data_IF_570697846028
#
_entry.id   IF_570697846028
#
_cell.length_a   1.000
_cell.length_b   1.000
_cell.length_c   1.000
_cell.angle_alpha   90.00
_cell.angle_beta   90.00
_cell.angle_gamma   90.00
#
_symmetry.space_group_name_H-M   'P 1'
#
loop_
_entity.id
_entity.type
_entity.pdbx_description
1 polymer ?
#
# COMPACT_ATOMS: atom_id res chain seq x y z
N UNK A 1 -32.92 31.12 -44.19
CA UNK A 1 -33.49 30.33 -45.44
C UNK A 1 -32.23 29.33 -45.58
N UNK A 2 -31.12 29.31 -44.84
CA UNK A 2 -29.44 28.24 -44.48
C UNK A 2 -30.06 27.51 -43.25
N UNK A 3 -30.73 28.18 -42.30
CA UNK A 3 -30.66 27.48 -41.24
C UNK A 3 -31.85 26.01 -41.30
N UNK A 4 -33.04 26.58 -41.97
CA UNK A 4 -34.13 25.49 -42.49
C UNK A 4 -33.27 24.35 -43.24
N UNK A 5 -32.44 24.78 -44.32
CA UNK A 5 -31.86 23.89 -45.02
C UNK A 5 -30.93 22.89 -44.36
N UNK A 6 -30.23 23.46 -43.56
CA UNK A 6 -29.54 22.44 -42.46
C UNK A 6 -30.49 22.02 -41.51
N UNK A 7 -31.25 22.15 -40.95
CA UNK A 7 -32.30 21.40 -40.12
C UNK A 7 -32.96 20.45 -41.11
N UNK A 8 -32.97 20.27 -42.45
CA UNK A 8 -33.63 19.29 -43.50
C UNK A 8 -32.42 18.44 -43.17
N UNK A 9 -31.14 18.80 -43.85
CA UNK A 9 -30.00 17.67 -43.55
C UNK A 9 -30.04 16.41 -42.15
N UNK A 10 -29.90 17.64 -41.09
CA UNK A 10 -29.99 16.83 -39.64
C UNK A 10 -31.15 16.10 -39.58
N UNK A 11 -32.43 16.67 -40.42
CA UNK A 11 -33.67 15.74 -39.74
C UNK A 11 -33.81 14.13 -40.94
N UNK A 12 -32.57 14.56 -41.67
CA UNK A 12 -32.19 12.91 -42.79
C UNK A 12 -30.97 12.51 -42.77
N UNK A 13 -30.55 12.30 -41.05
CA UNK A 13 -29.57 11.37 -40.59
C UNK A 13 -28.21 12.17 -42.02
N UNK A 14 -28.18 13.32 -42.39
CA UNK A 14 -26.89 13.48 -43.26
C UNK A 14 -26.07 14.71 -42.49
N UNK A 15 -25.44 14.25 -41.85
CA UNK A 15 -24.57 15.58 -40.93
C UNK A 15 -23.39 16.13 -41.61
N UNK A 16 -22.99 15.47 -42.50
CA UNK A 16 -21.74 16.38 -43.48
C UNK A 16 -22.43 16.89 -43.73
N UNK A 17 -23.46 17.67 -44.65
CA UNK A 17 -24.11 18.43 -45.72
C UNK A 17 -25.11 19.31 -44.55
N UNK A 18 -25.37 19.06 -43.32
CA UNK A 18 -25.58 19.67 -42.50
C UNK A 18 -24.53 21.03 -41.74
N UNK A 19 -23.01 19.62 -41.54
CA UNK A 19 -21.89 20.56 -40.83
C UNK A 19 -21.63 21.73 -42.34
N UNK A 20 -21.66 21.85 -43.49
CA UNK A 20 -21.27 22.40 -44.56
C UNK A 20 -22.75 23.93 -44.60
N UNK A 21 -23.19 23.53 -44.43
CA UNK A 21 -24.82 25.06 -44.55
C UNK A 21 -24.25 25.46 -43.50
N UNK A 22 -24.09 24.81 -42.46
CA UNK A 22 -23.75 25.74 -40.93
C UNK A 22 -22.07 26.22 -41.02
N UNK A 23 -21.63 25.72 -41.66
CA UNK A 23 -20.53 26.32 -41.79
C UNK A 23 -20.22 27.62 -42.33
N UNK A 24 -21.23 27.56 -43.48
CA UNK A 24 -21.63 28.99 -44.66
C UNK A 24 -21.98 30.05 -44.07
N UNK A 25 -23.27 29.19 -42.63
CA UNK A 25 -24.10 30.04 -41.86
C UNK A 25 -23.09 30.80 -40.98
N UNK A 26 -22.09 30.22 -40.34
CA UNK A 26 -20.91 30.37 -39.51
C UNK A 26 -20.25 31.53 -40.32
N UNK A 27 -19.99 31.24 -41.42
CA UNK A 27 -18.86 32.53 -42.55
C UNK A 27 -19.51 33.96 -42.50
N UNK A 28 -20.78 34.09 -42.51
CA UNK A 28 -22.19 34.87 -42.87
C UNK A 28 -22.40 35.85 -41.86
N UNK A 29 -22.45 34.86 -40.35
CA UNK A 29 -22.74 35.70 -39.43
C UNK A 29 -22.11 34.39 -38.07
N UNK A 30 -20.66 35.17 -38.02
CA UNK A 30 -19.70 35.01 -36.91
C UNK A 30 -20.64 34.50 -35.04
N UNK A 31 -21.63 35.73 -35.46
CA UNK A 31 -22.12 35.63 -33.82
C UNK A 31 -23.54 34.76 -33.32
N UNK A 32 -23.97 33.90 -34.91
CA UNK A 32 -24.69 33.32 -34.41
C UNK A 32 -24.44 31.65 -33.71
N UNK A 33 -24.37 32.15 -32.48
CA UNK A 33 -24.50 30.88 -31.35
C UNK A 33 -24.76 29.51 -31.73
N UNK A 34 -26.29 29.47 -32.38
CA UNK A 34 -26.79 28.08 -32.71
C UNK A 34 -25.84 27.90 -33.90
N UNK A 35 -25.87 28.51 -34.81
CA UNK A 35 -25.21 28.12 -35.64
C UNK A 35 -23.89 27.68 -35.60
N UNK A 36 -22.81 28.02 -34.80
CA UNK A 36 -21.53 28.06 -34.30
C UNK A 36 -21.40 26.25 -33.65
N UNK A 37 -22.62 25.97 -32.78
CA UNK A 37 -22.87 25.10 -32.18
C UNK A 37 -23.11 23.71 -32.77
N UNK A 38 -24.40 23.91 -33.65
CA UNK A 38 -25.27 23.07 -34.81
C UNK A 38 -23.41 22.69 -35.57
N UNK A 39 -22.79 23.03 -36.19
CA UNK A 39 -21.56 23.17 -37.13
C UNK A 39 -20.77 22.02 -36.31
N UNK A 40 -20.10 22.02 -34.82
CA UNK A 40 -19.36 21.31 -34.10
C UNK A 40 -20.18 20.32 -34.21
N UNK A 41 -21.75 20.48 -33.73
CA UNK A 41 -22.60 18.81 -33.17
C UNK A 41 -22.47 18.01 -34.59
N UNK A 42 -22.63 18.64 -35.70
CA UNK A 42 -22.63 18.18 -36.84
C UNK A 42 -21.64 17.31 -37.35
N UNK A 43 -20.43 18.42 -37.73
CA UNK A 43 -19.12 17.60 -37.59
C UNK A 43 -18.79 16.42 -37.16
N UNK A 44 -18.80 16.81 -35.27
CA UNK A 44 -18.78 15.26 -35.00
C UNK A 44 -19.51 14.10 -34.83
N UNK A 45 -21.03 13.99 -35.55
CA UNK A 45 -21.82 13.39 -35.94
C UNK A 45 -21.38 12.46 -37.18
N UNK A 46 -20.73 13.30 -38.03
CA UNK A 46 -20.13 12.96 -39.71
C UNK A 46 -19.03 12.52 -39.07
N UNK A 47 -18.10 12.85 -38.50
CA UNK A 47 -16.97 11.72 -38.28
C UNK A 47 -16.97 10.63 -37.59
N UNK A 48 -18.47 10.58 -36.57
CA UNK A 48 -18.57 9.01 -35.98
C UNK A 48 -19.04 8.31 -37.15
N UNK A 49 -20.13 8.65 -38.06
CA UNK A 49 -20.80 8.06 -38.89
C UNK A 49 -19.42 7.43 -40.16
N UNK A 50 -18.69 8.29 -40.35
CA UNK A 50 -17.11 7.93 -41.74
C UNK A 50 -16.58 7.09 -40.54
N UNK A 51 -16.43 6.97 -39.35
CA UNK A 51 -15.54 5.99 -38.75
C UNK A 51 -16.18 4.79 -38.48
N UNK A 52 -17.80 4.16 -38.12
CA UNK A 52 -18.58 3.38 -38.32
C UNK A 52 -18.68 2.32 -39.50
N UNK A 53 -18.53 3.03 -40.79
CA UNK A 53 -17.92 2.88 -42.69
C UNK A 53 -17.26 2.24 -42.17
N UNK A 54 -15.89 2.30 -42.07
CA UNK A 54 -14.63 1.97 -42.22
C UNK A 54 -13.95 0.95 -40.79
N UNK A 55 -15.33 1.07 -39.60
CA UNK A 55 -15.13 0.03 -39.04
C UNK A 55 -15.68 -1.17 -39.17
N UNK A 56 -17.04 -1.09 -40.35
CA UNK A 56 -18.05 -1.90 -40.64
C UNK A 56 -17.06 -3.21 -41.96
N UNK A 57 -16.06 -2.87 -42.13
CA UNK A 57 -15.25 -3.49 -43.04
C UNK A 57 -13.72 -4.37 -42.30
N UNK A 58 -13.62 -4.01 -40.71
CA UNK A 58 -12.63 -4.09 -40.42
C UNK A 58 -13.30 -5.36 -39.06
N UNK A 59 -14.90 -5.24 -38.97
CA UNK A 59 -15.33 -5.83 -37.47
C UNK A 59 -14.97 -7.10 -37.17
N UNK A 60 -14.67 -7.90 -38.70
CA UNK A 60 -14.09 -9.15 -37.75
C UNK A 60 -12.15 -9.44 -37.10
N UNK A 61 -11.79 -8.26 -37.39
CA UNK A 61 -10.14 -8.13 -37.20
C UNK A 61 -10.33 -7.06 -35.74
N UNK A 62 -11.05 -6.11 -35.78
CA UNK A 62 -11.08 -5.71 -34.27
C UNK A 62 -12.03 -6.15 -33.36
N UNK A 63 -12.80 -7.15 -33.46
CA UNK A 63 -13.32 -7.94 -32.46
C UNK A 63 -12.18 -9.14 -32.00
N UNK A 64 -11.13 -9.31 -32.85
CA UNK A 64 -9.80 -9.97 -32.00
C UNK A 64 -8.85 -9.46 -31.38
N UNK A 65 -8.78 -8.60 -31.99
CA UNK A 65 -7.87 -6.99 -31.19
C UNK A 65 -8.61 -6.39 -29.37
N UNK A 66 -10.08 -6.80 -29.90
CA UNK A 66 -10.70 -5.94 -28.87
C UNK A 66 -11.11 -6.24 -27.59
N UNK A 67 -10.95 -7.67 -27.69
CA UNK A 67 -10.83 -9.16 -26.92
C UNK A 67 -9.24 -9.00 -26.07
N UNK A 68 -8.68 -8.57 -26.90
CA UNK A 68 -6.59 -8.04 -25.73
C UNK A 68 -6.56 -7.24 -25.65
N UNK A 69 -7.57 -5.80 -26.16
CA UNK A 69 -7.80 -4.54 -25.84
C UNK A 69 -8.77 -4.20 -24.43
N UNK A 70 -9.56 -5.21 -24.65
CA UNK A 70 -10.28 -4.93 -23.23
C UNK A 70 -9.72 -5.79 -22.11
N UNK A 71 -9.08 -6.60 -22.29
CA UNK A 71 -8.60 -7.76 -21.00
C UNK A 71 -7.49 -6.85 -20.47
N UNK A 72 -6.76 -5.68 -21.16
CA UNK A 72 -5.56 -4.76 -21.29
C UNK A 72 -6.04 -3.44 -20.10
N UNK A 73 -7.09 -3.29 -20.45
CA UNK A 73 -7.61 -1.68 -20.26
C UNK A 73 -8.42 -2.16 -19.26
N UNK A 74 -8.85 -3.32 -19.04
CA UNK A 74 -9.38 -4.09 -17.24
C UNK A 74 -8.63 -3.95 -16.32
N UNK A 75 -7.17 -3.82 -16.27
CA UNK A 75 -6.37 -4.11 -15.80
C UNK A 75 -6.14 -3.01 -14.29
N UNK A 76 -6.56 -1.48 -14.21
CA UNK A 76 -6.85 -0.45 -13.52
C UNK A 76 -7.95 -0.92 -12.52
N UNK A 77 -8.51 -1.76 -12.64
CA UNK A 77 -9.81 -1.78 -11.74
C UNK A 77 -9.71 -3.01 -11.09
N UNK A 78 -9.69 -3.25 -9.77
CA UNK A 78 -9.61 -3.67 -8.62
C UNK A 78 -10.45 -4.69 -8.59
N UNK A 79 -10.01 -5.73 -8.85
CA UNK A 79 -11.06 -7.16 -8.69
C UNK A 79 -11.06 -7.70 -10.12
N UNK A 80 -10.04 -7.87 -10.60
CA UNK A 80 -9.49 -8.97 -11.88
C UNK A 80 -9.58 -10.51 -11.26
N UNK A 81 -10.13 -11.51 -11.67
CA UNK A 81 -10.30 -12.71 -11.01
C UNK A 81 -8.99 -13.26 -11.50
N UNK A 82 -8.15 -14.58 -11.01
CA UNK A 82 -7.27 -15.14 -10.92
C UNK A 82 -7.12 -15.80 -12.51
N UNK A 83 -7.90 -16.05 -12.67
CA UNK A 83 -8.12 -16.39 -14.59
C UNK A 83 -7.75 -15.69 -14.94
N UNK A 84 -8.29 -14.45 -15.30
CA UNK A 84 -8.57 -13.49 -16.41
C UNK A 84 -6.99 -12.70 -15.93
N UNK A 85 -5.99 -12.78 -15.02
CA UNK A 85 -4.78 -12.47 -14.48
C UNK A 85 -3.95 -13.30 -15.60
N UNK A 86 -4.38 -14.90 -15.53
CA UNK A 86 -3.33 -15.50 -15.90
C UNK A 86 -3.40 -15.40 -17.23
N UNK A 87 -4.80 -15.33 -18.20
CA UNK A 87 -4.67 -14.47 -19.71
C UNK A 87 -3.98 -13.96 -19.93
N UNK A 88 -3.53 -12.73 -18.68
CA UNK A 88 -3.29 -11.56 -19.56
C UNK A 88 -1.71 -11.69 -19.67
N UNK A 89 -1.18 -12.10 -18.14
CA UNK A 89 -0.22 -12.96 -18.22
C UNK A 89 0.35 -13.62 -19.56
N UNK A 90 -0.65 -14.45 -20.24
CA UNK A 90 -0.02 -15.24 -21.14
C UNK A 90 0.26 -14.31 -22.04
N UNK A 91 -0.44 -13.43 -22.32
CA UNK A 91 -0.33 -12.51 -23.66
C UNK A 91 0.54 -11.43 -23.36
N UNK A 92 0.45 -11.20 -22.06
CA UNK A 92 2.38 -10.05 -22.18
C UNK A 92 3.52 -11.07 -22.05
N UNK A 93 3.75 -12.55 -21.56
CA UNK A 93 4.48 -13.14 -21.73
C UNK A 93 4.84 -13.62 -23.89
N UNK A 94 3.91 -13.35 -24.19
CA UNK A 94 4.14 -13.72 -25.82
C UNK A 94 4.80 -12.29 -26.05
N UNK A 95 4.13 -11.25 -25.78
CA UNK A 95 5.03 -9.96 -26.10
C UNK A 95 6.54 -9.59 -25.55
N UNK A 96 6.67 -10.17 -24.43
CA UNK A 96 7.96 -10.60 -23.94
C UNK A 96 8.81 -11.03 -24.86
N UNK A 97 8.40 -12.04 -25.33
CA UNK A 97 9.22 -12.90 -26.25
C UNK A 97 9.67 -12.56 -27.44
N UNK A 98 8.80 -11.80 -28.18
CA UNK A 98 9.22 -10.94 -28.91
C UNK A 98 10.01 -9.65 -28.81
N UNK A 99 10.61 -8.89 -28.08
CA UNK A 99 10.59 -8.04 -26.96
C UNK A 99 11.37 -7.94 -26.08
N UNK A 100 12.42 -8.76 -25.14
CA UNK A 100 12.34 -8.54 -23.85
C UNK A 100 13.12 -7.28 -23.09
N UNK A 101 13.38 -6.41 -23.86
CA UNK A 101 13.79 -4.86 -23.61
C UNK A 101 12.87 -3.65 -23.27
N UNK A 102 11.74 -4.24 -23.71
CA UNK A 102 10.66 -3.29 -23.50
C UNK A 102 9.77 -3.53 -22.09
N UNK A 103 10.20 -1.98 -21.51
CA UNK A 103 9.93 -1.49 -20.27
C UNK A 103 8.95 -1.68 -19.75
N UNK A 104 7.76 -1.06 -20.59
CA UNK A 104 6.28 -0.87 -20.41
C UNK A 104 5.88 -2.34 -20.36
N UNK A 105 6.33 -3.38 -21.22
CA UNK A 105 5.85 -5.00 -20.90
C UNK A 105 6.19 -5.55 -19.53
N UNK A 106 8.29 -5.27 -19.41
CA UNK A 106 8.12 -6.01 -18.27
C UNK A 106 7.82 -5.14 -17.05
N UNK A 107 7.21 -3.88 -16.96
CA UNK A 107 6.40 -3.08 -15.99
C UNK A 107 4.83 -4.00 -15.91
N UNK A 108 4.62 -4.01 -16.81
CA UNK A 108 2.98 -5.00 -16.71
C UNK A 108 3.49 -5.82 -16.26
N UNK A 109 3.48 -6.87 -16.65
CA UNK A 109 4.13 -8.02 -16.52
C UNK A 109 4.12 -8.18 -15.04
N UNK A 110 5.00 -7.17 -14.44
CA UNK A 110 5.39 -7.31 -12.81
C UNK A 110 4.41 -7.01 -11.79
N UNK A 111 3.57 -6.13 -12.53
CA UNK A 111 2.27 -5.62 -12.41
C UNK A 111 0.94 -6.75 -11.72
N UNK A 112 1.08 -7.48 -13.21
CA UNK A 112 0.02 -8.98 -12.89
C UNK A 112 0.62 -10.22 -11.73
N UNK A 113 2.09 -10.10 -11.85
CA UNK A 113 2.58 -10.98 -10.65
C UNK A 113 2.29 -9.92 -9.47
N UNK A 114 1.91 -9.01 -9.43
CA UNK A 114 2.10 -7.89 -8.05
C UNK A 114 0.41 -8.61 -7.62
N UNK A 115 -0.61 -8.39 -8.24
CA UNK A 115 -1.82 -8.51 -7.87
C UNK A 115 -2.36 -10.49 -8.19
N UNK A 116 -1.41 -10.95 -8.60
CA UNK A 116 -1.43 -12.53 -8.15
C UNK A 116 -0.67 -12.54 -7.21
N UNK A 117 0.12 -11.97 -6.06
CA UNK A 117 0.57 -11.82 -5.23
C UNK A 117 1.86 -12.71 -4.90
N UNK A 118 1.92 -13.47 -6.40
CA UNK A 118 3.61 -13.85 -6.76
C UNK A 118 4.77 -13.04 -6.27
N UNK A 119 4.96 -12.80 -5.24
CA UNK A 119 5.87 -11.86 -4.73
C UNK A 119 7.56 -11.83 -5.22
N UNK A 120 7.99 -13.30 -5.49
CA UNK A 120 8.88 -13.43 -5.94
C UNK A 120 9.12 -13.19 -7.24
N UNK A 121 8.42 -13.87 -8.05
CA UNK A 121 8.17 -13.13 -9.74
C UNK A 121 7.89 -11.85 -9.88
N UNK A 122 7.50 -11.05 -8.78
CA UNK A 122 7.23 -9.34 -9.33
C UNK A 122 8.26 -8.67 -8.32
N UNK A 123 8.75 -9.46 -7.63
CA UNK A 123 10.71 -8.84 -7.76
C UNK A 123 11.04 -8.58 -8.65
N UNK A 124 11.44 -10.13 -9.27
CA UNK A 124 12.06 -10.31 -10.40
C UNK A 124 12.10 -9.57 -11.42
N UNK A 125 10.97 -8.98 -11.78
CA UNK A 125 10.61 -8.45 -13.45
C UNK A 125 10.64 -6.61 -12.63
N UNK A 126 10.51 -6.38 -11.55
CA UNK A 126 10.46 -4.79 -11.02
C UNK A 126 11.72 -4.61 -11.24
N UNK A 127 12.87 -5.60 -10.15
CA UNK A 127 14.19 -5.13 -10.58
C UNK A 127 14.84 -5.26 -11.87
N UNK A 128 13.94 -6.28 -12.99
CA UNK A 128 14.44 -6.13 -14.20
C UNK A 128 14.29 -4.94 -14.74
N UNK A 129 13.18 -4.46 -15.02
CA UNK A 129 12.45 -3.15 -15.20
C UNK A 129 13.64 -1.54 -14.66
N UNK A 130 13.74 -1.86 -13.51
CA UNK A 130 14.44 -1.34 -12.94
C UNK A 130 16.09 -0.91 -14.02
N UNK A 131 16.68 -1.96 -14.06
CA UNK A 131 18.29 -2.01 -14.21
C UNK A 131 17.67 -1.85 -16.13
N UNK A 132 16.18 -1.66 -16.74
CA UNK A 132 16.27 -1.23 -18.31
C UNK A 132 16.16 0.67 -17.81
N UNK A 133 15.73 0.95 -17.38
CA UNK A 133 14.75 2.36 -17.20
C UNK A 133 15.88 3.06 -16.20
N UNK A 134 17.35 3.03 -16.88
CA UNK A 134 18.75 4.17 -16.35
C UNK A 134 18.61 4.57 -14.77
N UNK A 135 17.81 3.61 -13.94
CA UNK A 135 17.56 3.64 -12.46
C UNK A 135 16.81 4.46 -11.60
N UNK A 136 15.46 4.50 -12.72
CA UNK A 136 14.05 4.63 -11.75
C UNK A 136 13.64 4.65 -10.29
N UNK A 137 13.63 5.47 -9.61
CA UNK A 137 13.53 5.26 -8.15
C UNK A 137 12.49 4.51 -8.06
N UNK A 138 11.29 4.98 -8.27
CA UNK A 138 10.34 4.50 -8.52
C UNK A 138 9.94 3.07 -8.83
N UNK A 139 10.71 2.43 -9.43
CA UNK A 139 10.57 0.86 -10.02
C UNK A 139 11.69 0.23 -8.45
N UNK A 140 12.66 0.96 -8.07
CA UNK A 140 13.90 0.17 -7.38
C UNK A 140 12.95 0.26 -6.04
N UNK A 141 12.11 1.12 -5.84
CA UNK A 141 11.62 1.24 -4.60
C UNK A 141 10.11 -0.16 -3.96
N UNK A 142 9.55 -0.02 -5.60
CA UNK A 142 8.82 -1.37 -6.15
C UNK A 142 9.07 -2.53 -5.57
N UNK A 143 10.40 -2.91 -6.53
CA UNK A 143 11.33 -3.88 -6.59
C UNK A 143 11.40 -4.69 -4.59
N UNK A 144 11.71 -3.22 -4.21
CA UNK A 144 12.19 -3.42 -2.48
C UNK A 144 11.00 -4.15 -1.93
N UNK A 145 9.70 -3.23 -2.33
CA UNK A 145 8.35 -3.82 -1.62
C UNK A 145 8.11 -4.80 -1.66
N UNK A 146 8.58 -5.45 -3.02
CA UNK A 146 8.00 -6.88 -3.60
C UNK A 146 8.97 -7.87 -2.72
N UNK A 147 9.75 -7.36 -2.98
CA UNK A 147 11.17 -8.14 -2.24
C UNK A 147 10.88 -8.46 -0.77
N UNK A 148 10.63 -7.06 0.01
CA UNK A 148 9.70 -7.46 1.60
C UNK A 148 8.60 -8.52 1.89
N UNK A 149 7.76 -8.31 0.96
CA UNK A 149 6.25 -8.62 0.63
C UNK A 149 6.56 -10.65 1.08
N UNK A 150 7.85 -10.64 -0.04
CA UNK A 150 8.05 -12.08 -0.29
C UNK A 150 8.50 -13.13 0.49
N UNK A 151 9.90 -11.82 1.49
CA UNK A 151 10.05 -12.43 2.69
C UNK A 151 8.91 -12.82 3.71
N UNK A 152 8.22 -11.84 4.16
CA UNK A 152 7.27 -11.93 4.69
C UNK A 152 6.13 -13.29 4.70
N UNK A 153 6.02 -13.53 3.49
CA UNK A 153 5.43 -14.47 3.11
C UNK A 153 5.94 -15.54 3.32
N UNK A 154 7.27 -15.90 3.00
CA UNK A 154 8.54 -17.09 3.06
C UNK A 154 8.47 -17.12 4.93
N UNK A 155 8.66 -15.81 5.47
CA UNK A 155 8.43 -16.77 6.85
C UNK A 155 6.99 -17.16 7.29
N UNK A 156 6.04 -16.63 7.19
CA UNK A 156 4.79 -17.19 7.98
C UNK A 156 4.33 -18.04 6.95
N UNK A 157 4.75 -18.83 5.76
CA UNK A 157 4.30 -19.89 5.22
C UNK A 157 5.43 -21.27 6.33
N UNK A 158 7.07 -20.96 6.24
CA UNK A 158 7.20 -21.60 7.87
C UNK A 158 6.83 -21.73 8.74
N UNK A 159 6.12 -20.66 9.63
CA UNK A 159 5.52 -20.33 10.81
C UNK A 159 4.04 -21.50 10.78
N UNK A 160 3.58 -21.23 9.13
CA UNK A 160 2.53 -22.34 9.37
C UNK A 160 2.84 -23.44 9.39
N UNK A 161 4.16 -23.94 8.94
CA UNK A 161 4.55 -25.69 8.59
C UNK A 161 5.10 -26.11 10.29
N UNK A 162 5.49 -24.80 11.01
CA UNK A 162 6.25 -24.87 12.41
C UNK A 162 5.21 -24.89 13.42
N UNK A 163 3.82 -24.49 13.12
CA UNK A 163 2.78 -24.73 13.83
C UNK A 163 2.18 -25.65 14.03
N UNK A 164 2.19 -26.13 12.81
CA UNK A 164 1.25 -27.70 12.54
C UNK A 164 2.20 -28.66 12.45
N UNK A 165 3.70 -28.58 12.81
CA UNK A 165 4.84 -29.90 13.36
C UNK A 165 5.46 -29.14 14.32
N UNK A 166 4.91 -28.91 15.93
CA UNK A 166 5.42 -28.12 17.19
C UNK A 166 6.74 -29.07 17.69
N UNK A 167 6.40 -30.46 17.13
CA UNK A 167 7.53 -31.01 18.15
C UNK A 167 9.20 -31.22 16.98
N UNK A 168 8.35 -30.57 15.36
CA UNK A 168 10.09 -30.63 14.35
C UNK A 168 11.03 -29.54 14.70
N UNK A 169 11.88 -29.85 15.06
CA UNK A 169 13.19 -29.18 15.79
C UNK A 169 13.66 -28.39 14.76
N UNK A 170 14.01 -29.19 13.70
CA UNK A 170 14.84 -28.54 12.50
C UNK A 170 13.49 -27.55 11.68
N UNK A 171 12.51 -27.67 11.70
CA UNK A 171 11.81 -26.66 11.01
C UNK A 171 11.49 -25.20 11.84
N UNK A 172 11.56 -25.75 13.13
CA UNK A 172 11.55 -24.48 14.43
C UNK A 172 13.07 -23.94 14.24
N UNK A 173 14.36 -24.38 14.42
CA UNK A 173 15.56 -24.18 13.48
C UNK A 173 15.77 -22.77 12.67
N UNK A 174 15.03 -23.34 11.57
CA UNK A 174 14.98 -22.87 10.64
C UNK A 174 13.74 -21.67 10.48
N UNK A 175 13.00 -21.99 11.09
CA UNK A 175 12.15 -20.62 11.32
C UNK A 175 12.30 -19.14 12.22
N UNK A 176 13.42 -20.07 13.24
CA UNK A 176 14.02 -18.66 13.95
C UNK A 176 15.17 -17.78 13.17
N UNK A 177 16.07 -18.90 11.79
CA UNK A 177 17.26 -18.55 10.71
C UNK A 177 16.57 -17.62 10.55
N UNK A 178 15.47 -17.76 9.58
CA UNK A 178 14.87 -17.10 8.70
C UNK A 178 14.24 -15.57 9.17
N UNK A 179 13.42 -16.01 10.03
CA UNK A 179 12.86 -14.93 11.03
C UNK A 179 14.14 -13.96 11.33
N UNK A 180 15.10 -14.02 11.55
CA UNK A 180 16.10 -13.56 12.08
C UNK A 180 16.74 -13.11 10.95
N UNK A 181 17.25 -13.16 9.56
CA UNK A 181 17.67 -12.89 8.45
C UNK A 181 16.40 -12.00 8.09
N UNK A 182 15.18 -11.92 7.81
CA UNK A 182 14.46 -10.95 7.58
C UNK A 182 14.28 -9.80 8.51
N UNK A 183 14.75 -10.00 10.02
CA UNK A 183 14.59 -8.82 10.69
C UNK A 183 16.19 -8.26 10.02
N UNK A 184 16.83 -8.36 10.10
CA UNK A 184 18.56 -8.10 9.69
C UNK A 184 18.42 -7.13 8.00
N UNK A 185 17.72 -8.10 7.74
CA UNK A 185 17.43 -7.30 6.16
C UNK A 185 16.70 -5.87 6.35
N UNK A 186 15.45 -6.04 7.08
CA UNK A 186 14.63 -5.01 7.32
C UNK A 186 15.39 -3.59 8.11
N UNK A 187 16.28 -4.02 8.79
CA UNK A 187 17.25 -3.05 9.48
C UNK A 187 18.47 -2.16 8.57
N UNK A 188 18.78 -3.11 7.70
CA UNK A 188 19.30 -2.70 6.67
C UNK A 188 18.84 -1.75 5.43
N UNK A 189 17.67 -2.03 5.30
CA UNK A 189 16.79 -1.06 4.87
C UNK A 189 16.58 0.14 5.12
N UNK A 190 15.72 -0.16 6.63
CA UNK A 190 15.59 1.53 7.48
C UNK A 190 16.89 1.96 7.31
N UNK A 191 17.64 1.30 7.57
CA UNK A 191 19.37 2.27 7.61
C UNK A 191 19.52 2.96 6.48
N UNK A 192 19.37 2.37 5.25
CA UNK A 192 19.53 3.24 4.17
C UNK A 192 18.36 4.31 3.57
N UNK A 193 17.64 3.96 4.46
CA UNK A 193 16.32 5.06 4.38
C UNK A 193 16.36 6.47 5.08
N UNK A 194 17.57 6.02 6.17
CA UNK A 194 17.48 6.95 7.13
C UNK A 194 19.24 8.08 6.49
N UNK A 195 19.82 7.43 6.18
CA UNK A 195 21.18 7.59 5.24
C UNK A 195 20.41 8.75 4.09
N UNK A 196 19.52 8.33 3.33
CA UNK A 196 18.79 9.08 2.33
C UNK A 196 17.76 10.28 2.77
N UNK A 197 17.64 9.99 3.84
CA UNK A 197 16.62 10.92 4.37
C UNK A 197 16.84 11.00 5.88
N UNK A 198 18.38 11.75 6.67
CA UNK A 198 18.64 11.45 7.90
C UNK A 198 18.17 12.66 8.75
N UNK A 199 16.79 13.66 8.66
CA UNK A 199 16.48 14.76 8.85
C UNK A 199 15.07 14.15 9.22
N UNK A 200 14.17 12.97 8.41
CA UNK A 200 12.82 12.37 8.88
C UNK A 200 12.31 11.84 9.92
N UNK A 201 12.01 12.01 10.94
CA UNK A 201 11.32 11.35 11.93
C UNK A 201 10.52 9.98 11.91
N UNK A 202 10.12 9.62 10.42
CA UNK A 202 9.29 8.57 10.55
C UNK A 202 9.83 7.61 9.89
N UNK A 203 11.33 7.98 9.23
CA UNK A 203 12.46 6.67 8.40
C UNK A 203 13.51 6.49 10.01
N UNK A 204 13.19 7.58 10.70
CA UNK A 204 14.14 7.01 12.19
C UNK A 204 12.96 6.23 13.07
N UNK A 205 12.11 6.47 13.02
CA UNK A 205 10.82 5.84 13.48
C UNK A 205 11.25 4.17 12.95
N UNK A 206 10.76 4.09 12.12
CA UNK A 206 11.01 2.59 11.06
C UNK A 206 11.91 2.37 11.49
N UNK A 207 13.42 2.76 11.56
CA UNK A 207 14.98 2.15 12.04
C UNK A 207 14.47 1.76 13.16
N UNK A 208 13.85 2.91 14.26
CA UNK A 208 14.09 2.44 15.45
C UNK A 208 12.92 1.22 16.05
N UNK A 209 11.84 0.76 15.25
CA UNK A 209 11.33 -0.30 15.23
C UNK A 209 11.85 -1.47 14.71
N UNK A 210 12.37 -1.60 13.62
CA UNK A 210 13.17 -2.94 13.13
C UNK A 210 14.51 -3.36 13.77
N UNK A 211 15.16 -2.40 14.53
CA UNK A 211 16.02 -2.81 15.38
C UNK A 211 15.51 -3.06 17.24
N UNK A 212 14.74 -2.66 17.30
CA UNK A 212 13.63 -3.31 18.24
C UNK A 212 12.84 -4.41 18.19
N UNK A 213 12.36 -5.49 16.83
CA UNK A 213 12.26 -6.37 16.62
C UNK A 213 13.04 -7.29 16.60
N UNK A 214 14.93 -6.72 16.14
CA UNK A 214 15.54 -7.43 16.21
C UNK A 214 16.55 -7.83 17.02
N UNK A 215 15.76 -7.22 18.21
CA UNK A 215 16.23 -7.46 19.74
C UNK A 215 17.53 -6.28 19.99
N UNK A 216 17.78 -5.53 18.98
CA UNK A 216 18.96 -4.53 19.09
C UNK A 216 18.52 -3.24 19.72
N UNK A 217 18.35 -3.39 21.26
CA UNK A 217 17.34 -2.09 21.99
C UNK A 217 18.14 -1.03 22.38
N UNK A 218 19.65 -1.56 21.93
CA UNK A 218 20.76 -0.23 22.38
C UNK A 218 20.98 1.05 21.25
N UNK A 219 20.54 -0.28 20.05
CA UNK A 219 20.60 1.01 18.85
C UNK A 219 19.58 1.80 18.30
N UNK A 220 18.01 0.74 19.05
CA UNK A 220 16.74 1.51 18.80
C UNK A 220 16.69 2.60 19.47
N UNK A 221 17.38 2.70 20.51
CA UNK A 221 16.80 3.61 21.79
C UNK A 221 17.04 5.55 21.23
N UNK A 222 18.52 5.55 20.65
CA UNK A 222 18.93 6.62 20.08
C UNK A 222 17.98 7.20 18.88
N UNK A 223 17.33 6.52 17.88
CA UNK A 223 16.77 6.84 16.76
C UNK A 223 15.41 7.03 17.41
N UNK A 224 14.85 6.40 18.00
CA UNK A 224 13.51 6.50 18.81
C UNK A 224 13.14 7.77 19.27
N UNK A 225 14.31 8.37 20.25
CA UNK A 225 14.91 9.69 21.00
C UNK A 225 14.70 10.67 19.85
N UNK A 226 15.49 10.41 18.83
CA UNK A 226 14.89 11.28 17.75
C UNK A 226 13.83 11.45 17.04
N UNK A 227 12.84 10.63 17.11
CA UNK A 227 11.92 10.11 16.30
C UNK A 227 10.64 11.02 17.05
N UNK A 228 10.81 10.49 18.24
CA UNK A 228 9.96 11.24 19.11
C UNK A 228 9.35 12.96 19.34
N UNK A 229 10.29 13.61 19.22
CA UNK A 229 10.41 14.93 18.44
C UNK A 229 9.38 15.51 17.36
N UNK A 230 8.66 14.84 16.63
CA UNK A 230 7.82 14.43 15.50
C UNK A 230 6.40 14.53 16.52
N UNK A 231 5.49 15.53 16.63
CA UNK A 231 4.34 15.25 17.05
C UNK A 231 3.57 14.08 16.96
N UNK A 232 3.38 13.68 15.62
CA UNK A 232 2.54 12.91 15.23
C UNK A 232 3.45 11.03 15.27
N UNK A 233 4.44 10.97 15.72
CA UNK A 233 5.13 9.88 16.18
C UNK A 233 5.47 9.95 17.48
N UNK A 234 5.43 10.41 18.05
CA UNK A 234 5.65 10.71 19.49
C UNK A 234 5.44 9.69 20.58
N UNK A 235 4.24 9.54 20.57
CA UNK A 235 3.35 8.92 21.34
C UNK A 235 3.81 7.14 20.93
N UNK A 236 3.28 6.53 19.90
CA UNK A 236 4.39 5.63 19.29
C UNK A 236 5.52 5.49 19.43
N UNK A 237 6.90 6.37 19.52
CA UNK A 237 8.01 6.45 19.70
C UNK A 237 8.55 5.83 21.42
N UNK A 238 7.68 7.14 22.27
CA UNK A 238 7.68 6.73 23.88
C UNK A 238 7.15 5.82 24.08
N UNK A 239 6.42 4.59 23.80
CA UNK A 239 5.55 3.75 23.74
C UNK A 239 6.95 2.47 23.52
N UNK A 240 6.89 2.75 22.11
CA UNK A 240 8.76 1.86 21.59
C UNK A 240 9.55 1.86 22.77
N UNK A 241 9.76 3.15 23.29
CA UNK A 241 11.17 3.48 24.30
C UNK A 241 10.87 3.09 26.06
N UNK A 242 9.77 2.71 26.18
CA UNK A 242 9.58 2.34 26.82
C UNK A 242 9.77 0.63 27.03
N UNK A 243 9.34 0.01 25.71
CA UNK A 243 9.56 -1.46 25.30
C UNK A 243 10.88 -2.02 25.39
N UNK A 244 11.82 -0.93 25.28
CA UNK A 244 12.83 -1.00 24.93
C UNK A 244 13.75 -0.95 26.23
N UNK A 245 13.71 0.11 27.00
CA UNK A 245 14.25 0.33 28.62
C UNK A 245 13.90 -0.61 29.01
N UNK A 246 12.49 -1.71 29.11
CA UNK A 246 12.16 -2.73 30.19
C UNK A 246 12.44 -3.63 29.54
N UNK A 247 13.31 -4.05 28.27
CA UNK A 247 14.21 -5.13 27.80
C UNK A 247 15.28 -5.23 28.11
N UNK A 248 16.22 -3.41 28.45
CA UNK A 248 17.31 -3.84 29.23
C UNK A 248 17.33 -3.54 30.55
N UNK A 249 15.88 -3.90 31.13
CA UNK A 249 16.06 -3.87 32.63
C UNK A 249 16.35 -2.32 33.81
N UNK A 250 15.73 -1.56 32.35
CA UNK A 250 15.96 -0.31 32.94
C UNK A 250 14.45 0.03 33.41
N UNK A 251 13.87 -0.03 34.61
CA UNK A 251 12.24 0.07 34.56
C UNK A 251 12.09 1.27 34.72
N UNK A 252 12.63 1.91 35.56
CA UNK A 252 12.75 3.04 35.79
C UNK A 252 12.73 4.56 34.76
N UNK A 253 13.86 3.95 33.60
CA UNK A 253 13.19 4.89 32.13
C UNK A 253 12.19 4.59 31.62
N UNK A 254 11.96 3.31 31.61
CA UNK A 254 10.78 2.61 30.78
C UNK A 254 9.37 3.48 31.99
N UNK A 255 9.22 3.76 33.03
CA UNK A 255 7.73 3.74 33.67
C UNK A 255 7.80 5.67 33.09
N UNK A 256 9.09 6.16 33.60
CA UNK A 256 8.93 7.65 32.88
C UNK A 256 8.60 8.20 31.62
N UNK A 257 9.25 7.46 30.50
CA UNK A 257 8.69 7.57 29.35
C UNK A 257 7.02 7.17 29.13
N UNK A 258 6.55 5.65 29.64
CA UNK A 258 5.07 5.71 29.45
C UNK A 258 4.36 6.37 30.23
N UNK A 259 4.56 6.56 31.43
CA UNK A 259 3.64 7.94 31.79
C UNK A 259 3.94 9.09 31.63
N UNK A 260 5.11 9.78 30.65
CA UNK A 260 4.71 10.54 30.00
C UNK A 260 3.89 10.97 29.06
N UNK A 261 3.86 9.22 28.36
CA UNK A 261 2.76 9.09 27.20
C UNK A 261 1.44 9.27 27.78
N UNK A 262 1.17 8.42 28.69
CA UNK A 262 -0.12 8.15 28.97
C UNK A 262 -0.63 9.88 29.60
N UNK A 263 0.41 10.45 30.09
CA UNK A 263 -0.12 12.06 30.06
C UNK A 263 -1.01 12.75 29.15
N UNK A 264 -0.21 12.63 28.02
CA UNK A 264 -0.30 12.89 26.65
C UNK A 264 -1.93 12.75 25.98
N UNK A 265 -1.97 12.06 26.17
CA UNK A 265 -3.19 11.24 25.97
C UNK A 265 -4.41 10.95 26.95
N UNK A 266 -5.40 11.74 25.76
CA UNK A 266 -6.35 12.19 26.94
C UNK A 266 -7.96 11.12 26.76
N UNK A 267 -7.81 10.45 24.90
CA UNK A 267 -8.70 9.29 24.93
C UNK A 267 -8.10 7.80 25.24
N UNK A 268 -9.12 7.31 25.87
CA UNK A 268 -9.05 5.79 26.05
C UNK A 268 -9.11 4.96 24.87
N UNK A 269 -8.15 4.91 24.04
CA UNK A 269 -7.33 4.24 22.78
C UNK A 269 -6.61 3.39 23.19
N UNK A 270 -6.97 1.82 22.13
CA UNK A 270 -6.14 0.80 22.50
C UNK A 270 -4.97 1.06 22.36
N UNK A 271 -3.82 2.76 22.13
CA UNK A 271 -2.00 2.57 22.48
C UNK A 271 -2.16 3.31 24.11
N UNK A 272 -3.46 3.78 24.37
CA UNK A 272 -3.63 4.10 26.05
C UNK A 272 -3.78 2.88 26.65
N UNK A 273 -4.27 1.78 26.53
CA UNK A 273 -4.41 0.67 26.72
C UNK A 273 -3.42 -0.04 27.06
N UNK A 274 -2.62 0.12 26.09
CA UNK A 274 -1.34 -0.87 25.97
C UNK A 274 -0.06 -0.30 27.04
N UNK A 275 -0.35 1.17 26.83
CA UNK A 275 0.62 2.26 27.73
C UNK A 275 0.57 2.12 29.05
N UNK A 276 -0.66 1.76 29.56
CA UNK A 276 -1.15 1.44 31.14
C UNK A 276 -0.74 -0.07 31.23
N UNK A 277 -1.27 -0.33 30.26
CA UNK A 277 -1.06 -2.29 30.37
C UNK A 277 0.57 -2.51 30.89
N UNK A 278 1.16 -1.69 30.17
CA UNK A 278 2.89 -1.93 30.52
C UNK A 278 3.29 -1.25 31.93
N UNK A 279 2.71 -0.29 31.98
CA UNK A 279 2.79 0.41 33.25
C UNK A 279 2.53 -0.25 34.69
N UNK A 280 1.06 -1.14 34.27
CA UNK A 280 1.04 -1.77 35.64
C UNK A 280 1.86 -3.15 35.84
N UNK A 281 2.11 -4.03 34.53
CA UNK A 281 3.16 -4.80 34.54
C UNK A 281 4.46 -4.34 35.11
N UNK A 282 5.38 -3.00 35.09
CA UNK A 282 6.75 -2.29 35.37
C UNK A 282 6.20 -2.20 37.06
N UNK A 283 4.95 -1.74 37.41
CA UNK A 283 4.96 -1.83 38.90
C UNK A 283 4.88 -2.98 39.70
N UNK A 284 4.44 -3.89 39.14
CA UNK A 284 4.42 -5.50 39.47
C UNK A 284 5.91 -5.80 40.01
N UNK A 285 6.52 -6.00 38.73
CA UNK A 285 7.74 -6.13 38.95
C UNK A 285 8.83 -5.01 39.88
N UNK A 286 8.28 -3.82 40.21
CA UNK A 286 8.85 -3.01 41.41
C UNK A 286 8.12 -3.43 42.69
N UNK A 287 7.61 -4.37 42.51
CA UNK A 287 6.45 -4.82 43.93
C UNK A 287 5.59 -3.47 44.54
N UNK A 288 5.11 -2.78 43.19
CA UNK A 288 4.34 -1.42 43.55
C UNK A 288 2.87 -1.63 43.23
N UNK A 289 2.22 -2.52 44.15
CA UNK A 289 0.70 -3.64 43.99
C UNK A 289 0.07 -2.19 43.49
N UNK A 290 -0.34 -1.03 44.69
CA UNK A 290 -1.25 -0.16 44.72
C UNK A 290 -1.36 0.44 43.66
N UNK A 291 0.24 0.91 42.64
CA UNK A 291 0.84 1.62 41.38
C UNK A 291 0.05 0.67 40.24
N UNK A 292 0.54 -0.38 40.52
CA UNK A 292 0.21 -1.65 39.44
C UNK A 292 -1.61 -1.22 39.24
N UNK A 293 -2.06 -1.93 40.48
CA UNK A 293 -3.33 -2.10 40.38
C UNK A 293 -4.20 -0.59 39.79
N UNK A 294 -3.87 0.26 40.29
CA UNK A 294 -4.36 1.28 39.72
C UNK A 294 -4.36 2.12 38.28
N UNK A 295 -3.17 1.35 37.71
CA UNK A 295 -3.36 0.98 36.06
C UNK A 295 -3.92 -0.10 35.38
N UNK A 296 -4.30 -0.89 36.22
CA UNK A 296 -5.03 -2.07 35.39
C UNK A 296 -6.33 -1.83 35.65
N UNK A 297 -6.76 -1.00 37.12
CA UNK A 297 -8.35 -0.57 36.88
C UNK A 297 -8.51 0.34 35.61
N UNK A 298 -7.88 1.75 35.57
CA UNK A 298 -8.36 2.18 34.32
C UNK A 298 -8.46 1.55 33.11
N UNK A 299 -8.01 0.37 32.79
CA UNK A 299 -8.68 -0.12 31.57
C UNK A 299 -9.61 -1.01 31.71
N UNK A 300 -9.14 -1.76 33.11
CA UNK A 300 -10.54 -2.39 33.45
C UNK A 300 -12.42 -1.82 33.34
N UNK A 301 -12.10 -0.33 33.89
CA UNK A 301 -13.34 0.05 33.57
C UNK A 301 -13.79 0.72 32.26
N UNK A 302 -12.67 0.85 31.32
CA UNK A 302 -12.90 0.83 29.62
C UNK A 302 -12.78 -0.44 29.03
N UNK A 303 -12.22 -1.23 29.64
CA UNK A 303 -12.65 -2.44 28.35
C UNK A 303 -12.56 -3.49 29.15
N UNK A 304 -13.53 -4.07 29.81
CA UNK A 304 -13.63 -5.96 30.61
C UNK A 304 -12.07 -6.38 30.04
N UNK A 305 -12.39 -7.06 28.73
CA UNK A 305 -11.84 -8.12 27.87
C UNK A 305 -10.54 -8.12 27.51
N UNK A 306 -9.89 -6.75 28.20
CA UNK A 306 -8.39 -6.35 27.52
C UNK A 306 -7.58 -7.52 28.61
N UNK A 307 -7.06 -8.19 27.47
CA UNK A 307 -5.85 -9.56 28.04
C UNK A 307 -5.89 -9.92 29.01
N UNK A 308 -5.65 -9.93 30.23
CA UNK A 308 -5.40 -10.42 31.69
C UNK A 308 -6.31 -9.26 32.61
N UNK A 309 -6.47 -8.13 32.35
CA UNK A 309 -6.36 -7.33 33.46
C UNK A 309 -7.73 -7.21 34.16
N UNK A 310 -8.67 -8.12 33.67
CA UNK A 310 -10.15 -8.65 34.98
C UNK A 310 -9.69 -9.89 35.71
N UNK A 311 -8.64 -10.78 35.48
CA UNK A 311 -8.32 -11.35 36.69
C UNK A 311 -7.53 -10.79 37.11
N UNK A 312 -6.03 -10.14 37.44
CA UNK A 312 -5.46 -8.97 37.76
C UNK A 312 -6.20 -8.09 38.83
N UNK A 313 -6.89 -7.42 38.14
CA UNK A 313 -7.71 -6.47 39.00
C UNK A 313 -8.83 -7.63 40.32
N UNK A 314 -9.50 -8.74 39.74
CA UNK A 314 -10.19 -9.38 40.77
C UNK A 314 -9.43 -9.67 41.53
N UNK A 315 -8.56 -10.33 41.14
CA UNK A 315 -7.87 -11.30 42.29
C UNK A 315 -7.07 -10.27 43.74
N UNK A 316 -7.05 -9.07 43.31
CA UNK A 316 -6.65 -8.08 44.34
C UNK A 316 -7.69 -7.69 45.46
N UNK A 317 -9.04 -8.20 45.25
CA UNK A 317 -10.02 -7.76 45.84
C UNK A 317 -10.29 -9.40 46.49
N UNK A 318 -9.88 -10.21 46.26
CA UNK A 318 -9.85 -11.53 46.91
C UNK A 318 -9.00 -12.12 48.01
N UNK A 319 -8.48 -11.22 48.56
CA UNK A 319 -6.98 -11.62 49.14
C UNK A 319 -7.51 -11.04 50.77
#
# INVERSE_FOLDING_TARGET
>A
MLHMLASHYVSRDMPAQAAEVYHDLVKLDPTDSVAVKSEKDCMARATMQQQKWEEAKSFRDVMKNSSETNTLDKSDKKGLTRAELEERLGLLSARYAQNQQDLAVVRDIAGVYEQMEDWANAYSFYNYAFSLSNNDISLENKASEMNERCRKAQVEEIRRRAAAEPDNKELQEQLAQFSKEAAEQQVALCRQRVENNPTDPQTRFELGQALFDCGNYTEAIPELQRARNNPHIRIRAMLLLGKCYDAKNMHDMALRQLEEANKELIEMNDTKKEILYMIGLLYEKQGKKGESLAAFQQIYDAEYGYRDVARRVESSYGN
#
